data_IF_326442204546
#
_entry.id   IF_326442204546
#
_cell.length_a   1.000
_cell.length_b   1.000
_cell.length_c   1.000
_cell.angle_alpha   90.00
_cell.angle_beta   90.00
_cell.angle_gamma   90.00
#
_symmetry.space_group_name_H-M   'P 1'
#
loop_
_entity.id
_entity.type
_entity.pdbx_description
1 polymer ?
#
# COMPACT_ATOMS: atom_id res chain seq x y z
N UNK A 1 -3.22 -10.40 28.25
CA UNK A 1 -3.03 -11.75 27.65
C UNK A 1 -1.97 -12.36 26.49
N UNK A 2 -1.58 -13.66 27.65
CA UNK A 2 -0.33 -13.77 26.37
C UNK A 2 -1.27 -15.13 25.44
N UNK A 3 -1.68 -14.64 24.45
CA UNK A 3 -2.19 -15.17 23.28
C UNK A 3 -0.52 -16.72 23.40
N UNK A 4 -0.93 -17.37 23.23
CA UNK A 4 0.47 -18.64 22.54
C UNK A 4 -0.35 -18.89 21.31
N UNK A 5 0.63 -18.20 20.64
CA UNK A 5 0.26 -18.29 18.63
C UNK A 5 0.00 -19.42 18.83
N UNK A 6 -1.09 -19.97 17.96
CA UNK A 6 -0.52 -21.22 17.69
C UNK A 6 0.34 -21.34 16.26
N UNK A 7 1.29 -22.27 16.36
CA UNK A 7 1.82 -22.11 15.32
C UNK A 7 1.27 -22.72 13.80
N UNK A 8 0.29 -23.40 13.97
CA UNK A 8 -0.73 -23.74 13.32
C UNK A 8 -2.35 -22.91 13.59
N UNK A 9 -2.49 -22.24 12.43
CA UNK A 9 -3.73 -21.50 11.96
C UNK A 9 -5.10 -22.60 12.48
N UNK A 10 -5.97 -22.14 12.90
CA UNK A 10 -7.78 -22.63 13.10
C UNK A 10 -7.66 -22.68 11.09
N UNK A 11 -7.48 -22.53 10.63
CA UNK A 11 -8.09 -22.80 8.90
C UNK A 11 -6.85 -23.10 7.83
N UNK A 12 -6.53 -23.93 7.51
CA UNK A 12 -5.44 -24.16 6.51
C UNK A 12 -5.95 -24.69 5.10
N UNK A 13 -5.82 -24.33 3.55
CA UNK A 13 -5.90 -24.92 2.53
C UNK A 13 -5.18 -26.18 2.57
N UNK A 14 -5.06 -27.31 1.84
CA UNK A 14 -5.19 -28.69 1.85
C UNK A 14 -3.35 -28.43 0.62
N UNK A 15 -2.49 -28.95 1.76
CA UNK A 15 -0.88 -28.74 1.59
C UNK A 15 -0.30 -27.88 2.39
N UNK A 16 -0.61 -27.00 2.99
CA UNK A 16 -0.12 -26.14 3.55
C UNK A 16 -0.63 -26.29 5.21
N UNK A 17 0.48 -27.46 5.81
CA UNK A 17 -0.01 -27.90 6.94
C UNK A 17 1.28 -27.44 8.20
N UNK A 18 2.34 -26.69 7.57
CA UNK A 18 3.47 -25.91 8.10
C UNK A 18 2.90 -25.45 9.44
N UNK A 19 3.99 -25.05 10.31
CA UNK A 19 4.14 -24.03 11.22
C UNK A 19 4.32 -22.95 11.00
N UNK A 20 3.54 -22.01 11.23
CA UNK A 20 3.96 -20.36 10.93
C UNK A 20 5.09 -20.33 11.33
N UNK A 21 6.34 -19.25 10.84
CA UNK A 21 7.30 -19.14 11.55
C UNK A 21 7.28 -17.39 11.01
N UNK A 22 7.59 -16.68 12.56
CA UNK A 22 7.88 -15.17 12.04
C UNK A 22 9.18 -14.89 11.11
N UNK A 23 8.80 -13.69 10.03
CA UNK A 23 9.41 -12.88 8.94
C UNK A 23 9.49 -11.89 8.89
N UNK A 24 10.90 -11.19 9.03
CA UNK A 24 10.41 -9.60 8.62
C UNK A 24 10.21 -9.38 7.62
N UNK A 25 9.37 -8.33 7.70
CA UNK A 25 8.41 -7.96 6.26
C UNK A 25 9.69 -7.55 5.06
N UNK A 26 10.83 -6.58 5.52
CA UNK A 26 12.02 -6.49 4.73
C UNK A 26 12.72 -7.49 4.71
N UNK A 27 12.75 -8.67 5.18
CA UNK A 27 13.45 -10.35 4.16
C UNK A 27 12.75 -10.04 2.89
N UNK A 28 11.45 -9.81 2.22
CA UNK A 28 10.64 -10.33 1.69
C UNK A 28 10.19 -9.20 0.62
N UNK A 29 10.16 -8.03 0.58
CA UNK A 29 9.84 -6.63 0.26
C UNK A 29 11.03 -5.76 -0.08
N UNK A 30 10.61 -4.82 -0.91
CA UNK A 30 11.38 -3.77 -1.00
C UNK A 30 10.69 -2.61 -1.20
N UNK A 31 10.99 -2.19 0.53
CA UNK A 31 10.32 -0.58 0.85
C UNK A 31 10.80 0.70 -0.64
N UNK A 32 9.92 1.76 -0.87
CA UNK A 32 10.09 2.36 -1.08
C UNK A 32 8.62 3.69 -0.64
N UNK A 33 9.48 4.86 -0.17
CA UNK A 33 8.60 5.70 0.32
C UNK A 33 7.83 6.75 -0.75
N UNK A 34 7.02 7.49 -0.93
CA UNK A 34 6.16 7.92 -1.79
C UNK A 34 7.47 9.81 -1.97
N UNK A 35 7.22 9.95 -2.58
CA UNK A 35 7.79 11.66 -2.28
C UNK A 35 6.37 13.03 -2.69
N UNK A 36 7.13 13.80 -2.45
CA UNK A 36 6.28 14.83 -2.54
C UNK A 36 6.19 15.71 -4.30
N UNK A 37 4.56 15.53 -4.35
CA UNK A 37 4.15 16.11 -5.43
C UNK A 37 3.61 17.34 -5.22
N UNK A 38 3.60 18.24 -5.09
CA UNK A 38 2.34 19.52 -4.57
C UNK A 38 2.54 20.42 -5.64
N UNK A 39 3.62 21.02 -5.91
CA UNK A 39 3.58 21.84 -7.24
C UNK A 39 3.30 21.30 -8.82
N UNK A 40 3.12 20.00 -8.63
CA UNK A 40 3.05 19.82 -9.96
C UNK A 40 1.53 19.07 -10.08
N UNK A 41 0.38 18.97 -9.40
CA UNK A 41 -0.67 18.52 -9.27
C UNK A 41 -2.20 19.44 -10.34
N UNK A 42 -3.12 18.47 -10.58
CA UNK A 42 -3.56 18.83 -11.43
C UNK A 42 -5.16 17.68 -11.32
N UNK A 43 -6.07 18.61 -11.56
CA UNK A 43 -7.11 17.54 -11.37
C UNK A 43 -7.78 16.29 -12.80
N UNK A 44 -6.56 16.66 -13.87
CA UNK A 44 -6.38 16.15 -14.89
C UNK A 44 -4.99 15.77 -15.52
N UNK A 45 -4.96 14.66 -15.52
CA UNK A 45 -3.24 14.44 -16.01
C UNK A 45 -2.88 12.88 -16.71
N UNK A 46 -1.61 12.30 -16.73
CA UNK A 46 -1.56 11.12 -16.95
C UNK A 46 -1.49 9.90 -16.03
N UNK A 47 -0.91 10.08 -14.81
CA UNK A 47 -0.78 9.38 -13.80
C UNK A 47 -1.74 10.24 -12.72
N UNK A 48 -2.15 8.81 -11.99
CA UNK A 48 -2.66 9.25 -10.26
C UNK A 48 -2.08 9.15 -9.40
N UNK A 49 -2.15 10.34 -8.31
CA UNK A 49 -1.37 10.00 -7.23
C UNK A 49 -2.53 9.30 -6.13
N UNK A 50 -1.40 8.59 -5.42
CA UNK A 50 -2.36 7.41 -4.65
C UNK A 50 -1.28 8.06 -2.94
N UNK A 51 -2.38 8.83 -2.75
CA UNK A 51 -2.60 9.22 -1.22
C UNK A 51 -3.18 8.61 -0.19
N UNK A 52 -3.11 9.34 1.35
CA UNK A 52 -3.82 8.85 2.22
C UNK A 52 -5.35 8.52 1.94
N UNK A 53 -6.14 9.12 1.11
CA UNK A 53 -7.40 9.02 0.51
C UNK A 53 -7.70 8.28 -0.46
N UNK A 54 -6.25 7.87 -1.08
CA UNK A 54 -6.51 6.81 -2.14
C UNK A 54 -6.64 4.99 -1.64
N UNK A 55 -6.61 4.55 -0.30
CA UNK A 55 -6.72 3.80 0.85
C UNK A 55 -8.44 3.64 1.12
N UNK A 56 -9.10 2.81 0.95
CA UNK A 56 -9.99 2.49 1.92
C UNK A 56 -9.91 2.01 3.12
N UNK A 57 -10.65 2.30 4.47
CA UNK A 57 -10.97 1.94 5.54
C UNK A 57 -10.91 0.43 5.37
N UNK A 58 -11.87 -0.67 4.20
CA UNK A 58 -11.98 -1.97 4.29
C UNK A 58 -10.84 -2.05 3.46
N UNK A 59 -9.72 -1.29 3.14
CA UNK A 59 -8.99 -1.79 2.22
C UNK A 59 -9.11 -1.30 1.26
N UNK A 60 -8.16 -1.39 0.18
CA UNK A 60 -8.04 -1.80 -1.77
C UNK A 60 -8.31 -0.04 -1.85
N UNK A 61 -8.06 0.49 -3.19
CA UNK A 61 -7.63 1.18 -3.84
C UNK A 61 -8.66 2.42 -4.41
N UNK A 62 -8.95 3.42 -4.17
CA UNK A 62 -10.02 4.56 -4.57
C UNK A 62 -9.32 5.67 -5.71
N UNK A 63 -9.35 6.56 -6.50
CA UNK A 63 -9.05 7.37 -6.62
C UNK A 63 -9.67 8.44 -6.33
N UNK A 64 -8.09 9.26 -6.15
CA UNK A 64 -7.51 10.41 -5.57
C UNK A 64 -8.18 11.84 -6.09
N UNK A 65 -8.64 11.41 -7.60
CA UNK A 65 -8.99 12.28 -8.32
C UNK A 65 -7.77 13.73 -8.51
N UNK A 66 -6.58 13.57 -7.99
CA UNK A 66 -4.88 14.34 -8.31
C UNK A 66 -4.31 13.67 -9.62
N UNK A 67 -3.62 14.28 -10.14
CA UNK A 67 -3.02 13.74 -10.70
C UNK A 67 -1.65 14.58 -11.44
N UNK A 68 -0.43 14.10 -12.09
CA UNK A 68 0.71 14.78 -12.77
C UNK A 68 0.76 14.03 -14.05
N UNK A 69 1.62 14.97 -14.86
CA UNK A 69 1.58 14.22 -16.21
C UNK A 69 3.40 13.72 -16.68
N UNK A 70 4.16 13.72 -15.28
CA UNK A 70 5.72 13.50 -15.33
C UNK A 70 5.86 13.03 -14.54
N UNK A 71 6.72 11.66 -14.44
CA UNK A 71 7.20 11.29 -12.90
C UNK A 71 8.85 10.21 -13.35
N UNK A 72 9.36 10.86 -12.08
CA UNK A 72 10.83 9.48 -12.49
C UNK A 72 10.14 7.72 -12.45
N UNK A 73 8.94 7.79 -12.09
CA UNK A 73 9.38 6.29 -11.46
C UNK A 73 7.46 6.23 -10.99
N UNK A 74 7.23 5.39 -11.88
CA UNK A 74 5.78 4.72 -11.92
C UNK A 74 5.39 3.37 -10.70
N UNK A 75 4.47 3.05 -10.65
CA UNK A 75 3.60 1.69 -9.79
C UNK A 75 3.27 0.88 -10.41
N UNK A 76 3.81 -0.92 -10.58
CA UNK A 76 3.28 -1.87 -11.53
C UNK A 76 2.05 -2.23 -10.82
N UNK A 77 1.45 -3.33 -11.52
CA UNK A 77 0.56 -4.17 -11.01
C UNK A 77 0.67 -5.16 -10.01
N UNK A 78 0.33 -5.17 -8.87
CA UNK A 78 0.37 -5.94 -7.90
C UNK A 78 1.01 -5.60 -6.74
N UNK A 79 1.72 -4.16 -7.22
CA UNK A 79 2.34 -3.92 -6.01
C UNK A 79 1.32 -2.98 -4.79
N UNK A 80 1.80 -3.57 -3.51
CA UNK A 80 1.47 -3.41 -2.50
C UNK A 80 2.02 -2.26 -1.51
N UNK A 81 0.79 -1.15 -1.89
CA UNK A 81 0.91 -0.21 -1.01
C UNK A 81 0.71 0.38 0.65
N UNK A 82 1.27 0.74 1.42
CA UNK A 82 0.19 0.99 2.35
C UNK A 82 0.80 2.44 3.00
N UNK A 83 -0.35 2.78 3.74
CA UNK A 83 -0.36 4.31 4.63
C UNK A 83 0.70 4.32 5.47
N UNK A 84 1.39 5.05 5.68
CA UNK A 84 2.36 5.20 7.17
C UNK A 84 2.18 6.04 7.32
N UNK A 85 1.31 7.05 7.79
CA UNK A 85 1.28 8.47 8.61
C UNK A 85 -0.74 8.50 8.77
N UNK A 86 -1.23 8.75 9.85
CA UNK A 86 -2.71 9.40 9.58
C UNK A 86 -2.89 10.65 10.01
N UNK A 87 -3.86 11.31 9.42
CA UNK A 87 -3.80 12.95 9.76
C UNK A 87 -5.42 13.02 10.36
N UNK A 88 -5.92 12.16 10.39
CA UNK A 88 -7.30 11.95 11.01
C UNK A 88 -7.51 11.17 12.71
N UNK A 89 -8.95 10.21 12.60
CA UNK A 89 -9.23 9.87 13.53
C UNK A 89 -8.06 8.35 14.10
N UNK A 90 -7.41 8.16 13.38
CA UNK A 90 -6.41 6.96 13.17
C UNK A 90 -6.45 5.82 12.67
N UNK A 91 -7.73 5.73 11.82
CA UNK A 91 -8.50 4.61 10.86
C UNK A 91 -7.63 4.13 9.86
N UNK A 92 -6.55 4.97 9.08
CA UNK A 92 -6.17 4.91 8.08
C UNK A 92 -4.70 3.92 8.15
N UNK A 93 -3.87 4.19 9.44
CA UNK A 93 -2.46 3.95 9.38
C UNK A 93 -2.46 1.97 9.46
N UNK A 94 -1.44 1.91 8.47
CA UNK A 94 -1.11 0.84 7.94
C UNK A 94 -2.59 -0.08 6.62
N UNK A 95 -3.12 0.91 6.46
CA UNK A 95 -4.20 0.19 5.87
C UNK A 95 -3.08 0.09 4.30
N UNK A 96 -3.66 -1.29 3.57
CA UNK A 96 -3.13 -1.62 1.95
C UNK A 96 -3.80 -1.33 1.11
N UNK A 97 -3.59 -1.48 -0.29
CA UNK A 97 -3.93 -1.61 -1.43
C UNK A 97 -3.02 -2.30 -2.12
N UNK A 98 -3.51 -3.30 -3.08
CA UNK A 98 -3.16 -3.30 -4.35
C UNK A 98 -3.28 -2.94 -5.51
N UNK A 99 -2.07 -2.08 -6.52
CA UNK A 99 -2.01 -1.34 -7.51
C UNK A 99 -2.59 -2.52 -9.31
N UNK A 100 -3.75 -1.90 -9.45
CA UNK A 100 -4.42 -2.40 -10.62
C UNK A 100 -3.82 -2.31 -11.79
N UNK A 101 -3.25 -1.82 -12.23
CA UNK A 101 -2.65 -1.21 -13.69
C UNK A 101 -0.88 -1.00 -13.40
N UNK A 102 -0.60 -1.37 -14.46
CA UNK A 102 1.38 -1.10 -14.70
C UNK A 102 1.10 0.30 -15.31
N UNK A 103 2.11 1.32 -14.89
CA UNK A 103 2.19 2.42 -15.47
C UNK A 103 1.55 3.85 -15.23
N UNK A 104 0.06 3.95 -14.27
CA UNK A 104 -0.77 4.31 -14.26
C UNK A 104 -0.95 5.05 -12.42
N UNK A 105 0.21 5.06 -11.65
CA UNK A 105 -0.26 5.82 -10.43
C UNK A 105 1.45 5.71 -9.88
N UNK A 106 1.49 6.63 -9.44
CA UNK A 106 2.50 7.38 -8.61
C UNK A 106 2.19 7.63 -7.16
N UNK A 107 3.22 7.18 -6.69
CA UNK A 107 3.24 7.33 -5.07
C UNK A 107 3.68 8.80 -4.70
N UNK A 108 2.55 9.38 -3.18
CA UNK A 108 2.67 10.29 -2.70
C UNK A 108 3.46 10.21 -1.65
N UNK A 109 4.36 11.22 -0.74
CA UNK A 109 4.68 11.20 0.73
C UNK A 109 3.60 10.41 1.64
N UNK A 110 3.85 10.34 2.33
CA UNK A 110 3.08 9.13 3.59
C UNK A 110 2.63 7.82 2.87
N UNK A 111 2.88 7.46 2.18
CA UNK A 111 2.18 6.06 1.48
C UNK A 111 4.08 5.49 0.89
N UNK A 112 4.02 4.34 1.06
CA UNK A 112 4.90 3.33 0.68
C UNK A 112 4.63 2.29 0.27
N UNK A 113 5.56 1.44 -0.85
CA UNK A 113 5.47 0.39 -1.47
C UNK A 113 6.55 -0.54 -1.02
N UNK A 114 5.88 -1.50 -0.61
CA UNK A 114 6.91 -2.99 -0.14
C UNK A 114 6.86 -4.04 -1.16
#
# INVERSE_FOLDING_TARGET
>A
MNANQAKYPQLRFAGFADAWEERKLVSMTNYKNGKGHEDKQSTIGKLELINLNSISISGGLKHSGKFIDEADDTLQKDDLVMILSDVGHGDLLGRVALIPEDDRFVLNQRVALF
#
